data_IF_811588310616
#
_entry.id   IF_811588310616
#
_cell.length_a   1.000
_cell.length_b   1.000
_cell.length_c   1.000
_cell.angle_alpha   90.00
_cell.angle_beta   90.00
_cell.angle_gamma   90.00
#
_symmetry.space_group_name_H-M   'P 1'
#
loop_
_entity.id
_entity.type
_entity.pdbx_description
1 polymer ?
#
# COMPACT_ATOMS: atom_id res chain seq x y z
N UNK A 1 -14.37 17.10 -28.30
CA UNK A 1 -13.56 15.98 -27.70
C UNK A 1 -13.34 15.66 -26.56
N UNK A 2 -14.84 15.16 -25.85
CA UNK A 2 -15.60 14.81 -24.73
C UNK A 2 -15.79 13.71 -24.68
N UNK A 3 -16.11 12.61 -25.42
CA UNK A 3 -17.20 11.66 -25.22
C UNK A 3 -15.78 10.44 -25.05
N UNK A 4 -14.29 10.17 -25.46
CA UNK A 4 -13.31 9.51 -25.21
C UNK A 4 -12.32 9.63 -23.65
N UNK A 5 -12.82 10.47 -23.07
CA UNK A 5 -12.54 10.45 -21.53
C UNK A 5 -13.46 10.00 -20.78
N UNK A 6 -14.67 10.02 -20.99
CA UNK A 6 -15.67 8.90 -20.35
C UNK A 6 -15.40 7.52 -20.25
N UNK A 7 -15.10 7.16 -21.57
CA UNK A 7 -14.73 5.93 -21.71
C UNK A 7 -13.77 5.12 -21.37
N UNK A 8 -12.29 5.78 -21.41
CA UNK A 8 -11.07 5.89 -20.89
C UNK A 8 -11.50 5.33 -19.01
N UNK A 9 -11.47 6.29 -18.39
CA UNK A 9 -11.75 6.45 -17.25
C UNK A 9 -12.96 5.36 -16.18
N UNK A 10 -13.98 5.43 -17.34
CA UNK A 10 -15.02 3.76 -16.87
C UNK A 10 -14.18 2.59 -16.82
N UNK A 11 -13.28 2.48 -17.81
CA UNK A 11 -12.89 0.96 -17.99
C UNK A 11 -11.65 1.16 -16.72
N UNK A 12 -10.83 2.12 -16.69
CA UNK A 12 -9.73 1.60 -15.95
C UNK A 12 -9.76 2.19 -13.80
N UNK A 13 -11.47 2.93 -14.11
CA UNK A 13 -11.68 3.61 -12.62
C UNK A 13 -11.14 2.27 -11.42
N UNK A 14 -11.64 1.35 -11.58
CA UNK A 14 -11.33 -0.03 -10.41
C UNK A 14 -9.96 -0.07 -9.81
N UNK A 15 -9.36 0.33 -10.98
CA UNK A 15 -7.64 0.35 -10.98
C UNK A 15 -7.11 1.39 -10.20
N UNK A 16 -7.17 2.73 -10.96
CA UNK A 16 -7.51 4.05 -10.31
C UNK A 16 -7.56 4.45 -9.08
N UNK A 17 -8.81 3.98 -8.55
CA UNK A 17 -9.66 3.85 -7.17
C UNK A 17 -8.49 3.26 -6.29
N UNK A 18 -8.19 2.03 -6.93
CA UNK A 18 -7.42 1.05 -5.97
C UNK A 18 -5.90 1.55 -5.37
N UNK A 19 -5.31 2.42 -6.65
CA UNK A 19 -4.11 2.80 -6.22
C UNK A 19 -4.23 4.28 -5.32
N UNK A 20 -4.97 4.75 -5.81
CA UNK A 20 -5.97 6.24 -4.57
C UNK A 20 -5.99 5.77 -3.20
N UNK A 21 -6.14 4.89 -3.01
CA UNK A 21 -6.66 4.27 -1.78
C UNK A 21 -5.29 3.83 -1.56
N UNK A 22 -4.63 3.20 -1.67
CA UNK A 22 -3.10 2.96 -1.52
C UNK A 22 -2.11 4.00 -0.74
N UNK A 23 -2.56 5.01 -1.75
CA UNK A 23 -2.45 6.20 -1.57
C UNK A 23 -1.87 6.84 -0.44
N UNK A 24 -3.68 7.20 -0.31
CA UNK A 24 -4.28 8.31 0.52
C UNK A 24 -4.22 7.54 1.85
N UNK A 25 -3.94 5.95 2.13
CA UNK A 25 -4.20 5.07 3.38
C UNK A 25 -2.36 5.40 3.68
N UNK A 26 -1.35 5.09 2.81
CA UNK A 26 0.13 5.10 3.13
C UNK A 26 0.28 6.69 4.04
N UNK A 27 -0.10 7.72 3.42
CA UNK A 27 0.21 8.94 3.57
C UNK A 27 -0.46 9.58 4.87
N UNK A 28 -1.35 9.22 5.37
CA UNK A 28 -2.48 8.80 6.55
C UNK A 28 -1.33 7.97 7.59
N UNK A 29 -0.99 6.93 7.54
CA UNK A 29 0.03 6.40 8.18
C UNK A 29 1.00 6.53 8.54
N UNK A 30 1.84 7.70 7.33
CA UNK A 30 3.18 8.11 7.27
C UNK A 30 3.39 9.32 8.56
N UNK A 31 1.75 9.89 8.51
CA UNK A 31 1.74 11.08 9.33
C UNK A 31 1.57 10.64 10.69
N UNK A 32 0.46 9.54 10.71
CA UNK A 32 0.95 9.20 11.97
C UNK A 32 2.16 8.22 12.99
N UNK A 33 2.74 7.23 11.79
CA UNK A 33 4.07 7.13 12.38
C UNK A 33 5.16 8.46 13.38
N UNK A 34 4.98 9.73 11.85
CA UNK A 34 5.77 10.88 12.29
C UNK A 34 5.29 11.77 13.74
N UNK A 35 3.88 11.41 14.18
CA UNK A 35 3.47 11.83 15.49
C UNK A 35 3.67 10.75 16.62
N UNK A 36 3.10 10.00 16.43
CA UNK A 36 3.67 9.05 17.23
C UNK A 36 4.99 8.54 17.72
N UNK A 37 6.48 8.69 16.68
CA UNK A 37 7.42 8.55 16.80
C UNK A 37 7.96 9.89 17.68
N UNK A 38 7.57 11.25 17.57
CA UNK A 38 7.58 12.44 18.23
C UNK A 38 7.16 12.06 19.59
N UNK A 39 6.01 11.92 19.78
CA UNK A 39 5.36 11.69 20.75
C UNK A 39 6.13 10.72 22.04
N UNK A 40 6.54 9.11 21.56
CA UNK A 40 7.15 8.56 22.09
C UNK A 40 8.61 9.23 22.82
N UNK A 41 9.45 9.30 21.71
CA UNK A 41 10.71 10.34 21.93
C UNK A 41 10.44 10.89 22.89
N UNK A 42 9.51 11.98 23.32
CA UNK A 42 9.05 12.99 23.82
C UNK A 42 8.50 12.63 25.73
N UNK A 43 8.56 11.08 25.92
CA UNK A 43 7.76 10.28 26.48
C UNK A 43 9.20 9.46 27.20
N UNK A 44 9.74 8.84 26.82
CA UNK A 44 11.04 7.70 26.87
C UNK A 44 12.19 8.62 26.59
N UNK A 45 12.74 9.15 27.49
CA UNK A 45 14.13 10.13 27.04
C UNK A 45 15.21 9.28 26.78
N UNK A 46 15.67 8.01 27.47
CA UNK A 46 16.35 6.38 27.34
C UNK A 46 16.89 6.12 26.30
N UNK A 47 16.26 6.37 25.42
CA UNK A 47 16.57 6.11 23.51
C UNK A 47 16.26 5.00 23.68
N UNK A 48 15.70 4.33 23.98
CA UNK A 48 14.83 2.72 23.20
C UNK A 48 14.83 2.66 21.70
N UNK A 49 15.48 3.37 21.01
CA UNK A 49 15.44 3.20 19.68
C UNK A 49 14.56 1.93 19.51
N UNK A 50 14.48 1.04 19.94
CA UNK A 50 14.00 -0.24 19.53
C UNK A 50 12.39 0.05 19.94
N UNK A 51 12.30 -0.33 20.82
CA UNK A 51 11.01 0.01 21.61
C UNK A 51 10.00 1.50 20.46
N UNK A 52 10.72 2.55 20.31
CA UNK A 52 9.56 3.57 19.59
C UNK A 52 10.17 2.87 18.27
N UNK A 53 10.50 2.40 17.44
CA UNK A 53 10.92 1.99 16.10
C UNK A 53 9.43 0.79 15.87
N UNK A 54 9.78 0.41 16.94
CA UNK A 54 8.13 -0.72 17.02
C UNK A 54 7.17 -0.25 17.17
N UNK A 55 6.85 0.98 18.51
CA UNK A 55 5.45 1.12 18.62
C UNK A 55 4.75 2.18 17.11
N UNK A 56 5.92 2.80 16.34
CA UNK A 56 5.45 3.54 15.11
C UNK A 56 4.96 2.52 14.21
N UNK A 57 5.90 1.67 14.11
CA UNK A 57 5.69 0.77 12.83
C UNK A 57 4.17 0.25 13.36
N UNK A 58 3.67 0.12 14.49
CA UNK A 58 2.70 -0.77 14.75
C UNK A 58 1.12 0.44 14.61
N UNK A 59 1.77 1.32 15.14
CA UNK A 59 0.41 2.65 15.03
C UNK A 59 0.40 3.04 13.68
N UNK A 60 1.73 3.10 12.39
CA UNK A 60 1.39 3.03 10.92
C UNK A 60 0.61 1.96 10.72
N UNK A 61 0.69 0.65 10.90
CA UNK A 61 -0.11 -0.45 10.57
C UNK A 61 -1.34 -0.28 11.15
N UNK A 62 -1.45 0.55 12.18
CA UNK A 62 -2.75 0.98 12.86
C UNK A 62 -3.86 1.49 12.28
N UNK A 63 -3.15 2.39 11.47
CA UNK A 63 -4.11 3.32 10.54
C UNK A 63 -4.21 3.42 8.76
N UNK A 64 -3.19 2.55 8.31
CA UNK A 64 -2.74 2.11 7.07
C UNK A 64 -3.94 1.21 6.92
N UNK A 65 -3.97 0.13 7.61
CA UNK A 65 -4.54 -1.70 7.31
C UNK A 65 -6.52 -0.65 7.35
N UNK A 66 -6.69 -0.02 8.31
CA UNK A 66 -8.20 0.31 8.61
C UNK A 66 -8.67 1.16 7.49
N UNK A 67 -7.69 2.50 7.23
CA UNK A 67 -7.85 3.12 6.36
C UNK A 67 -8.08 3.10 4.66
N UNK A 68 -6.94 1.98 4.51
CA UNK A 68 -7.26 1.34 3.31
C UNK A 68 -8.28 0.72 3.37
N UNK A 69 -8.68 -0.79 4.02
CA UNK A 69 -9.86 -1.51 4.15
C UNK A 69 -10.76 -0.52 3.43
N UNK A 70 -11.20 0.78 5.00
CA UNK A 70 -12.32 1.62 4.61
C UNK A 70 -12.48 1.95 2.78
N UNK A 71 -11.37 2.79 2.61
CA UNK A 71 -11.54 3.43 1.28
C UNK A 71 -12.21 2.35 -0.03
N UNK A 72 -11.41 1.34 0.42
CA UNK A 72 -11.43 0.37 -0.62
C UNK A 72 -13.03 -0.04 -0.24
N UNK A 73 -13.40 -0.62 0.48
CA UNK A 73 -15.01 -0.70 0.86
C UNK A 73 -15.66 0.21 0.28
N UNK A 74 -15.60 1.63 0.38
CA UNK A 74 -16.46 2.09 0.17
C UNK A 74 -16.76 2.44 -1.18
N UNK A 75 -15.34 2.67 -1.84
CA UNK A 75 -15.76 2.96 -3.55
C UNK A 75 -15.69 1.45 -4.07
N UNK A 76 -15.74 0.38 -3.63
CA UNK A 76 -16.45 -1.08 -4.11
C UNK A 76 -17.57 -1.58 -3.70
N UNK A 77 -18.48 -0.54 -2.92
CA UNK A 77 -19.12 -1.06 -1.60
C UNK A 77 -21.02 -1.69 -2.89
N UNK A 78 -20.99 -1.05 -4.10
CA UNK A 78 -22.10 -1.34 -5.29
C UNK A 78 -21.83 -2.67 -5.74
N UNK A 79 -20.58 -3.13 -5.95
CA UNK A 79 -20.44 -4.40 -6.17
C UNK A 79 -20.54 -5.93 -5.14
N UNK A 80 -20.65 -5.10 -4.32
CA UNK A 80 -21.47 -6.19 -2.94
C UNK A 80 -22.78 -6.24 -2.83
N UNK A 81 -23.66 -5.60 -3.42
CA UNK A 81 -24.94 -5.61 -3.36
C UNK A 81 -25.41 -6.52 -4.72
N UNK A 82 -26.18 -7.62 -4.14
CA UNK A 82 -26.99 -8.51 -4.83
C UNK A 82 -27.94 -7.55 -5.66
N UNK A 83 -27.98 -7.74 -7.14
CA UNK A 83 -29.14 -7.23 -8.03
C UNK A 83 -30.75 -7.71 -7.43
N UNK A 84 -30.61 -8.82 -7.62
CA UNK A 84 -31.80 -9.54 -7.47
C UNK A 84 -32.34 -9.37 -6.54
N UNK A 85 -32.04 -9.37 -4.83
CA UNK A 85 -32.40 -9.46 -3.42
C UNK A 85 -32.41 -8.06 -3.05
N UNK A 86 -31.22 -7.09 -3.26
CA UNK A 86 -30.54 -5.98 -3.01
C UNK A 86 -30.00 -6.20 -1.40
N UNK A 87 -29.48 -7.26 -1.21
CA UNK A 87 -28.76 -8.09 -0.31
C UNK A 87 -27.29 -7.79 -0.06
N UNK A 88 -26.28 -7.52 0.84
CA UNK A 88 -25.38 -8.03 0.50
C UNK A 88 -25.02 -9.01 1.14
N UNK A 89 -23.80 -9.30 -0.63
CA UNK A 89 -23.09 -10.59 -0.76
C UNK A 89 -21.94 -10.18 0.37
N UNK A 90 -22.09 -11.48 1.45
CA UNK A 90 -20.53 -11.71 2.22
C UNK A 90 -19.80 -12.53 1.37
N UNK A 91 -19.78 -13.45 0.79
CA UNK A 91 -19.17 -14.50 -0.18
C UNK A 91 -18.26 -12.99 -0.79
N UNK A 92 -18.62 -11.88 -2.03
CA UNK A 92 -17.87 -11.42 -2.61
C UNK A 92 -17.00 -10.90 -1.91
N UNK A 93 -17.44 -10.48 -0.53
CA UNK A 93 -16.61 -9.59 0.60
C UNK A 93 -15.40 -10.45 0.25
N UNK A 94 -15.68 -11.57 1.30
CA UNK A 94 -14.76 -12.04 1.58
C UNK A 94 -13.81 -12.73 0.51
N UNK A 95 -14.08 -12.85 -0.80
CA UNK A 95 -13.24 -13.27 -1.66
C UNK A 95 -12.46 -12.27 -2.27
N UNK A 96 -12.92 -10.65 -2.12
CA UNK A 96 -11.83 -9.59 -2.65
C UNK A 96 -11.02 -9.79 -1.50
N UNK A 97 -11.30 -9.72 0.11
CA UNK A 97 -9.89 -10.11 1.33
C UNK A 97 -9.12 -11.06 0.49
N UNK A 98 -9.61 -12.10 0.21
CA UNK A 98 -8.92 -13.52 -0.52
C UNK A 98 -7.87 -12.70 -1.37
N UNK A 99 -8.15 -12.32 -1.95
CA UNK A 99 -7.70 -11.38 -3.67
C UNK A 99 -6.68 -10.32 -3.14
N UNK A 100 -7.05 -9.22 -1.98
CA UNK A 100 -6.22 -8.25 -1.77
C UNK A 100 -5.17 -8.74 -0.69
N UNK A 101 -5.15 -9.93 0.26
CA UNK A 101 -4.61 -10.62 0.74
C UNK A 101 -3.27 -11.00 -0.10
N UNK A 102 -3.69 -12.37 -1.48
CA UNK A 102 -2.61 -12.35 -2.29
C UNK A 102 -2.24 -11.53 -3.15
N UNK A 103 -2.32 -10.47 -2.99
CA UNK A 103 -1.87 -9.28 -4.38
C UNK A 103 -0.67 -8.37 -3.35
N UNK A 104 -0.81 -7.92 -2.23
CA UNK A 104 -0.04 -7.35 -1.42
C UNK A 104 0.73 -8.61 -0.94
N UNK A 105 0.27 -9.52 -0.52
CA UNK A 105 1.84 -10.58 0.04
C UNK A 105 2.76 -10.90 -1.22
N UNK A 106 2.53 -11.26 -2.52
CA UNK A 106 3.13 -10.60 -3.24
C UNK A 106 4.31 -9.61 -3.87
N UNK A 107 3.38 -8.95 -3.75
CA UNK A 107 3.93 -7.17 -4.40
C UNK A 107 4.95 -7.03 -2.78
N UNK A 108 4.45 -7.06 -1.69
CA UNK A 108 5.55 -6.54 -0.40
C UNK A 108 6.75 -7.62 -0.40
N UNK A 109 6.80 -9.24 -1.14
CA UNK A 109 8.25 -10.43 -0.40
C UNK A 109 8.89 -9.57 -1.79
N UNK A 110 8.16 -9.06 -2.66
CA UNK A 110 8.86 -7.96 -4.26
C UNK A 110 9.91 -6.77 -3.75
N UNK A 111 8.88 -5.96 -2.94
CA UNK A 111 9.27 -5.05 -2.30
C UNK A 111 10.48 -5.22 -1.81
N UNK A 112 10.27 -5.77 -0.82
CA UNK A 112 11.29 -5.91 0.04
C UNK A 112 12.75 -6.84 -0.33
N UNK A 113 12.52 -7.84 -1.24
CA UNK A 113 14.18 -7.93 -1.91
C UNK A 113 14.44 -6.73 -2.75
N UNK A 114 13.70 -6.29 -3.35
CA UNK A 114 14.31 -5.38 -4.15
C UNK A 114 14.80 -4.13 -3.64
N UNK A 115 14.38 -3.62 -2.75
CA UNK A 115 14.81 -2.83 -1.47
C UNK A 115 16.36 -2.74 -0.87
N UNK A 116 16.23 -4.54 -0.70
CA UNK A 116 17.66 -5.02 0.41
C UNK A 116 18.69 -5.51 -0.96
N UNK A 117 18.16 -5.41 -1.72
CA UNK A 117 18.88 -6.02 -3.02
C UNK A 117 19.82 -4.95 -3.52
N UNK A 118 19.03 -3.89 -4.01
CA UNK A 118 19.33 -2.27 -4.63
C UNK A 118 20.08 -1.88 -4.00
N UNK A 119 19.37 -1.68 -2.21
CA UNK A 119 20.17 -1.07 -1.10
C UNK A 119 22.37 -1.57 -1.11
N UNK A 120 21.82 -3.55 -1.23
CA UNK A 120 22.88 -3.57 -1.02
C UNK A 120 24.23 -3.37 -2.14
N UNK A 121 23.36 -3.56 -3.59
CA UNK A 121 24.49 -2.96 -4.31
C UNK A 121 25.12 -1.63 -4.42
N UNK A 122 24.49 -0.99 -4.16
CA UNK A 122 24.72 0.64 -3.90
C UNK A 122 25.68 0.60 -3.11
N UNK A 123 25.53 0.44 -1.75
CA UNK A 123 26.49 0.57 -0.89
C UNK A 123 27.95 -0.03 -1.28
N UNK A 124 27.98 -1.36 -2.12
CA UNK A 124 28.74 -1.48 -2.54
C UNK A 124 29.59 -1.02 -3.57
N UNK A 125 29.09 -0.22 -4.38
CA UNK A 125 29.29 0.33 -5.27
C UNK A 125 29.87 2.22 -5.10
N UNK A 126 29.52 2.51 -3.92
CA UNK A 126 29.54 3.44 -3.34
C UNK A 126 30.81 3.59 -2.69
N UNK A 127 32.45 3.89 -2.94
CA UNK A 127 33.44 3.47 -2.19
C UNK A 127 33.79 4.33 -1.19
N UNK A 128 32.64 4.97 -0.48
CA UNK A 128 32.51 6.41 0.85
C UNK A 128 31.09 6.83 0.69
N UNK A 129 30.31 5.96 1.57
CA UNK A 129 29.37 6.16 2.86
C UNK A 129 28.05 7.29 2.21
N UNK A 130 27.11 7.20 1.30
CA UNK A 130 26.05 7.91 1.29
C UNK A 130 24.35 6.85 1.60
N UNK A 131 24.66 6.22 2.47
CA UNK A 131 24.15 5.68 2.86
C UNK A 131 22.73 5.80 2.58
N UNK A 132 22.29 6.90 3.01
CA UNK A 132 20.96 7.82 2.99
C UNK A 132 20.91 8.24 1.66
N UNK A 133 21.33 8.52 0.52
CA UNK A 133 20.82 8.50 -0.75
C UNK A 133 20.95 6.64 -1.52
N UNK A 134 21.51 5.83 -0.59
CA UNK A 134 21.08 4.70 -1.35
C UNK A 134 19.74 4.15 -0.76
N UNK A 135 19.85 3.79 0.62
CA UNK A 135 18.32 3.70 0.95
C UNK A 135 17.27 4.37 0.08
N UNK A 136 17.22 5.91 0.11
CA UNK A 136 16.36 6.85 -1.06
C UNK A 136 16.08 6.18 -2.12
N UNK A 137 17.24 5.82 -3.08
CA UNK A 137 17.40 5.46 -4.56
C UNK A 137 16.41 3.82 -4.47
N UNK A 138 16.86 2.67 -3.50
CA UNK A 138 16.34 1.75 -3.04
C UNK A 138 15.13 1.68 -3.05
N UNK A 139 14.28 2.67 -1.71
CA UNK A 139 13.06 2.53 -1.67
C UNK A 139 12.21 3.23 -3.08
N UNK A 140 12.58 3.83 -3.84
CA UNK A 140 11.94 4.94 -5.08
C UNK A 140 11.87 3.45 -5.88
N UNK A 141 13.02 2.97 -6.46
CA UNK A 141 13.01 1.61 -6.98
C UNK A 141 12.32 0.25 -6.68
N UNK A 142 12.12 0.07 -4.98
CA UNK A 142 11.60 -0.41 -4.72
C UNK A 142 9.68 -0.13 -5.01
N UNK A 143 9.46 1.04 -4.32
CA UNK A 143 7.92 1.67 -4.96
C UNK A 143 7.72 0.97 -6.10
N UNK A 144 8.23 1.54 -6.97
CA UNK A 144 7.94 1.84 -8.33
C UNK A 144 7.84 -0.22 -9.28
N UNK A 145 9.27 -1.19 -8.46
CA UNK A 145 8.57 -2.58 -8.30
C UNK A 145 7.08 -2.77 -7.78
N UNK A 146 6.75 -2.51 -6.70
CA UNK A 146 5.55 -2.58 -6.11
C UNK A 146 4.32 -2.14 -6.74
N UNK A 147 4.39 -1.27 -7.28
CA UNK A 147 3.43 -0.35 -8.27
C UNK A 147 3.23 -1.20 -9.13
N UNK A 148 3.99 -1.57 -9.53
CA UNK A 148 3.98 -2.77 -11.38
C UNK A 148 3.74 -3.79 -10.84
N UNK A 149 3.75 -4.52 -9.80
CA UNK A 149 3.54 -6.19 -9.21
C UNK A 149 2.37 -5.94 -8.46
N UNK A 150 1.93 -4.88 -7.76
CA UNK A 150 0.40 -4.79 -6.93
C UNK A 150 -0.36 -4.72 -8.29
N UNK A 151 -0.51 -4.08 -9.02
CA UNK A 151 -1.61 -4.06 -10.34
C UNK A 151 -1.64 -4.80 -11.23
N UNK A 152 -0.63 -5.33 -11.21
CA UNK A 152 -0.21 -6.79 -12.54
C UNK A 152 -1.11 -8.11 -11.49
N UNK A 153 -0.87 -8.04 -10.24
CA UNK A 153 -1.46 -9.62 -9.31
C UNK A 153 -2.94 -8.97 -9.47
N UNK A 154 -3.29 -8.07 -8.96
CA UNK A 154 -4.46 -7.67 -8.94
C UNK A 154 -5.34 -7.70 -9.93
N UNK A 155 -4.99 -7.69 -11.08
CA UNK A 155 -5.49 -7.98 -12.42
C UNK A 155 -5.42 -9.72 -13.18
N UNK A 156 -4.24 -10.19 -12.10
CA UNK A 156 -4.08 -11.76 -12.63
C UNK A 156 -5.28 -12.40 -11.60
N UNK A 157 -5.52 -12.06 -10.40
CA UNK A 157 -6.83 -12.90 -9.52
C UNK A 157 -7.83 -12.22 -9.55
N UNK A 158 -7.78 -11.07 -10.51
CA UNK A 158 -9.28 -10.48 -10.85
C UNK A 158 -10.30 -9.93 -9.84
N UNK A 159 -8.83 -8.80 -9.36
CA UNK A 159 -9.59 -8.61 -8.57
C UNK A 159 -10.51 -7.24 -8.89
N UNK A 160 -10.07 -7.01 -9.98
CA UNK A 160 -10.84 -5.85 -11.33
C UNK A 160 -12.17 -6.63 -11.79
N UNK A 161 -13.04 -5.96 -11.92
CA UNK A 161 -13.81 -6.67 -13.50
C UNK A 161 -14.03 -6.00 -14.34
N UNK A 162 -13.17 -6.61 -15.34
CA UNK A 162 -13.24 -6.48 -16.54
C UNK A 162 -14.72 -6.43 -17.26
#
# INVERSE_FOLDING_TARGET
MSGEKSGFFKRYREAINFNRNIIIAGLGAFFTGALVAQLYSGYDKTSNSLANSAITLAAEYSVYIPAFAFLYYWDNRSKYIEPATGRRDGKRVRADIKKLLATFSVSEVAFSLTKVGVQFQLLQSSSGNDAYISAMAASIAAWAVFFVLVNYMARLVRLFKN
#
